data_IF_192326871978
#
_entry.id   IF_192326871978
#
_cell.length_a   1.000
_cell.length_b   1.000
_cell.length_c   1.000
_cell.angle_alpha   90.00
_cell.angle_beta   90.00
_cell.angle_gamma   90.00
#
_symmetry.space_group_name_H-M   'P 1'
#
loop_
_entity.id
_entity.type
_entity.pdbx_description
1 polymer ?
#
# COMPACT_ATOMS: atom_id res chain seq x y z
N UNK A 1 15.72 0.26 -7.63
CA UNK A 1 14.49 0.12 -8.91
C UNK A 1 13.93 1.08 -9.30
N UNK A 2 13.38 1.74 -8.40
CA UNK A 2 12.80 2.97 -9.20
C UNK A 2 12.85 4.77 -9.21
N UNK A 3 14.39 4.26 -9.57
CA UNK A 3 15.41 5.60 -10.12
C UNK A 3 14.66 6.20 -11.67
N UNK A 4 14.24 5.35 -12.04
CA UNK A 4 14.35 5.86 -13.86
C UNK A 4 12.74 6.10 -13.21
N UNK A 5 11.83 5.34 -12.67
CA UNK A 5 10.55 6.35 -12.84
C UNK A 5 10.19 7.50 -12.22
N UNK A 6 11.20 7.78 -11.02
CA UNK A 6 10.71 8.65 -10.57
C UNK A 6 11.61 10.06 -11.23
N UNK A 7 12.18 9.35 -11.89
CA UNK A 7 13.07 10.94 -12.85
C UNK A 7 12.12 11.25 -13.60
N UNK A 8 11.50 10.51 -14.50
CA UNK A 8 10.12 10.26 -15.66
C UNK A 8 9.07 10.91 -14.87
N UNK A 9 9.10 10.92 -13.26
CA UNK A 9 7.55 11.47 -13.09
C UNK A 9 8.26 12.74 -13.03
N UNK A 10 9.13 12.98 -12.58
CA UNK A 10 9.87 14.50 -12.12
C UNK A 10 10.04 15.58 -13.29
N UNK A 11 10.48 14.86 -14.64
CA UNK A 11 10.05 15.29 -15.38
C UNK A 11 9.41 15.90 -16.35
N UNK A 12 8.42 15.11 -16.28
CA UNK A 12 6.91 14.62 -16.92
C UNK A 12 5.78 15.67 -15.87
N UNK A 13 6.04 16.15 -15.29
CA UNK A 13 5.11 16.98 -14.01
C UNK A 13 5.89 18.33 -14.03
N UNK A 14 6.92 18.20 -13.86
CA UNK A 14 7.63 19.34 -13.29
C UNK A 14 7.87 19.91 -11.89
N UNK A 15 7.67 18.90 -11.32
CA UNK A 15 8.02 18.18 -9.80
C UNK A 15 8.92 18.24 -9.23
N UNK A 16 9.22 18.29 -7.58
CA UNK A 16 10.56 17.63 -6.92
C UNK A 16 9.55 16.39 -6.73
N UNK A 17 10.62 15.36 -7.10
CA UNK A 17 9.62 13.90 -6.42
C UNK A 17 10.49 13.32 -5.00
N UNK A 18 10.63 13.26 -4.17
CA UNK A 18 10.80 12.26 -3.10
C UNK A 18 10.48 10.91 -3.16
N UNK A 19 11.40 9.66 -3.12
CA UNK A 19 11.69 8.48 -3.21
C UNK A 19 11.73 8.04 -1.64
N UNK A 20 10.84 7.38 -0.85
CA UNK A 20 10.99 6.79 0.18
C UNK A 20 11.92 5.99 0.39
N UNK A 21 12.88 5.81 0.96
CA UNK A 21 13.36 4.20 0.87
C UNK A 21 13.66 3.39 2.43
N UNK A 22 12.31 2.98 2.54
CA UNK A 22 11.63 2.55 3.71
C UNK A 22 12.26 0.78 3.82
N UNK A 23 12.19 0.57 5.38
CA UNK A 23 12.46 -0.46 5.64
C UNK A 23 11.88 -1.95 5.00
N UNK A 24 12.50 -2.91 4.86
CA UNK A 24 12.17 -3.81 3.92
C UNK A 24 11.71 -5.39 5.52
N UNK A 25 10.19 -6.11 4.81
CA UNK A 25 10.23 -7.34 5.20
C UNK A 25 11.25 -8.40 4.63
N UNK A 26 11.64 -9.45 5.23
CA UNK A 26 11.27 -9.72 6.74
C UNK A 26 11.76 -9.22 7.75
N UNK A 27 13.22 -8.21 7.64
CA UNK A 27 14.34 -7.90 8.38
C UNK A 27 13.52 -6.91 9.13
N UNK A 28 12.34 -6.09 8.51
CA UNK A 28 11.35 -5.21 9.59
C UNK A 28 10.13 -5.35 9.26
N UNK A 29 9.82 -6.43 9.87
CA UNK A 29 8.02 -6.26 9.67
C UNK A 29 7.05 -5.46 10.14
N UNK A 30 6.24 -5.46 9.15
CA UNK A 30 4.59 -4.76 9.73
C UNK A 30 5.01 -4.10 11.30
N UNK A 31 4.45 -2.97 11.53
CA UNK A 31 4.07 -1.63 10.99
C UNK A 31 5.29 -1.05 10.12
N UNK A 32 6.45 -0.98 10.04
CA UNK A 32 8.18 -0.74 9.72
C UNK A 32 7.95 0.05 8.62
N UNK A 33 7.14 -0.34 7.35
CA UNK A 33 7.26 0.31 6.08
C UNK A 33 6.55 1.75 6.34
N UNK A 34 4.89 1.24 6.97
CA UNK A 34 4.16 2.24 7.40
C UNK A 34 5.17 3.78 8.10
N UNK A 35 5.39 3.57 9.00
CA UNK A 35 5.90 3.90 10.23
C UNK A 35 7.02 4.94 8.96
N UNK A 36 7.63 4.41 8.86
CA UNK A 36 8.83 4.98 7.51
C UNK A 36 8.48 5.53 6.72
N UNK A 37 7.59 5.38 5.84
CA UNK A 37 6.61 6.59 4.96
C UNK A 37 5.96 7.06 5.67
N UNK A 38 4.76 7.06 6.63
CA UNK A 38 4.50 8.05 7.56
C UNK A 38 5.22 9.47 7.98
N UNK A 39 6.49 8.62 8.70
CA UNK A 39 7.69 10.12 8.82
C UNK A 39 8.31 10.75 7.73
N UNK A 40 8.83 10.01 6.55
CA UNK A 40 8.87 10.87 5.85
C UNK A 40 8.22 11.57 5.07
N UNK A 41 7.10 11.34 5.10
CA UNK A 41 5.89 12.25 4.77
C UNK A 41 5.54 12.93 5.61
N UNK A 42 5.04 13.18 6.79
CA UNK A 42 5.19 14.43 7.66
C UNK A 42 6.17 15.36 7.58
N UNK A 43 7.46 15.00 7.50
CA UNK A 43 8.31 15.36 7.50
C UNK A 43 8.82 16.91 5.93
N UNK A 44 8.11 16.08 5.11
CA UNK A 44 8.27 16.21 3.64
C UNK A 44 7.35 17.84 3.72
N UNK A 45 6.49 17.39 4.35
CA UNK A 45 4.72 18.26 4.57
C UNK A 45 5.42 19.29 5.61
N UNK A 46 6.17 19.07 6.68
CA UNK A 46 6.79 20.36 7.16
C UNK A 46 7.37 21.07 6.51
N UNK A 47 8.88 20.37 5.43
CA UNK A 47 9.79 21.09 5.35
C UNK A 47 9.97 21.33 3.66
N UNK A 48 8.91 21.04 3.02
CA UNK A 48 8.67 21.62 1.89
C UNK A 48 8.74 22.74 1.12
N UNK A 49 8.72 23.99 1.23
CA UNK A 49 9.40 24.98 1.62
C UNK A 49 10.80 25.05 1.05
N UNK A 50 11.71 24.48 2.03
CA UNK A 50 12.75 24.36 1.67
C UNK A 50 13.45 23.71 0.73
N UNK A 51 12.29 22.83 -0.05
CA UNK A 51 12.70 22.54 -1.42
C UNK A 51 12.07 23.16 -2.60
N UNK A 52 11.85 24.29 -2.50
CA UNK A 52 10.60 25.47 -3.51
C UNK A 52 9.41 24.41 -3.57
N UNK A 53 8.82 23.95 -2.86
CA UNK A 53 7.35 23.02 -3.13
C UNK A 53 6.64 23.86 -2.18
N UNK A 54 5.31 24.21 -2.94
CA UNK A 54 4.22 24.59 -2.36
C UNK A 54 3.23 23.27 -1.76
N UNK A 55 3.26 24.13 -0.61
CA UNK A 55 2.45 22.82 0.39
C UNK A 55 1.31 22.34 -0.02
N UNK A 56 0.76 23.10 -0.62
CA UNK A 56 -0.81 23.01 -0.83
C UNK A 56 -0.62 22.33 -2.50
N UNK A 57 -0.14 21.91 -2.97
CA UNK A 57 0.47 21.45 -4.12
C UNK A 57 1.42 19.89 -3.88
N UNK A 58 0.98 19.64 -2.87
CA UNK A 58 1.49 17.87 -2.51
C UNK A 58 0.97 16.89 -2.84
N UNK A 59 1.50 15.85 -3.51
CA UNK A 59 0.69 14.65 -3.92
C UNK A 59 1.64 13.68 -3.32
N UNK A 60 0.76 12.17 -2.80
CA UNK A 60 1.65 11.26 -2.48
C UNK A 60 1.51 9.51 -3.59
N UNK A 61 2.35 8.91 -3.75
CA UNK A 61 2.08 7.98 -5.02
C UNK A 61 2.69 6.73 -4.71
N UNK A 62 1.93 5.76 -5.14
CA UNK A 62 2.58 4.34 -4.53
C UNK A 62 2.24 3.47 -5.46
N UNK A 63 2.93 2.38 -6.15
CA UNK A 63 2.75 0.96 -6.78
C UNK A 63 2.38 -0.36 -6.43
N UNK A 64 1.41 -1.02 -6.50
CA UNK A 64 1.40 -2.65 -5.51
C UNK A 64 1.27 -1.78 -4.40
N UNK A 65 2.34 -2.76 -3.36
CA UNK A 65 2.45 -2.39 -1.99
C UNK A 65 2.66 -1.15 -1.73
N UNK A 66 3.39 -0.31 -2.25
CA UNK A 66 3.28 1.27 -2.33
C UNK A 66 2.24 1.85 -2.63
N UNK A 67 1.17 1.65 -2.91
CA UNK A 67 0.09 2.06 -3.51
C UNK A 67 -0.71 1.70 -1.99
N UNK A 68 -0.77 0.24 -0.89
CA UNK A 68 -1.20 0.20 0.35
C UNK A 68 -0.54 1.25 1.14
N UNK A 69 0.96 1.60 0.90
CA UNK A 69 1.55 2.11 2.28
C UNK A 69 0.84 3.53 1.92
N UNK A 70 0.54 4.11 0.65
CA UNK A 70 -0.07 5.62 0.21
C UNK A 70 -1.30 5.91 0.79
N UNK A 71 -2.02 4.63 0.80
CA UNK A 71 -3.57 4.59 1.25
C UNK A 71 -3.59 4.95 2.39
N UNK A 72 -2.80 4.21 3.54
CA UNK A 72 -2.41 4.04 4.72
C UNK A 72 -2.15 5.48 5.37
N UNK A 73 -1.28 5.84 4.70
CA UNK A 73 -0.65 7.39 5.19
C UNK A 73 -1.65 8.34 4.76
N UNK A 74 -1.99 8.32 3.67
CA UNK A 74 -2.89 9.43 3.47
C UNK A 74 -4.37 9.03 4.41
N UNK A 75 -4.64 8.34 4.68
CA UNK A 75 -5.59 8.03 5.71
C UNK A 75 -5.57 8.34 7.03
N UNK A 76 -4.33 8.46 7.44
CA UNK A 76 -3.61 8.82 8.95
C UNK A 76 -3.49 9.94 8.99
N UNK A 77 -3.30 10.84 7.51
CA UNK A 77 -3.07 12.51 7.83
C UNK A 77 -4.34 13.01 7.36
N UNK A 78 -5.40 12.56 7.25
CA UNK A 78 -6.97 13.20 7.00
C UNK A 78 -6.89 14.02 8.17
N UNK A 79 -6.72 13.91 9.46
CA UNK A 79 -6.94 14.07 10.62
C UNK A 79 -5.72 15.13 11.39
N UNK A 80 -4.59 15.26 10.45
CA UNK A 80 -3.50 16.00 11.02
C UNK A 80 -4.26 17.54 10.24
N UNK A 81 -4.61 18.60 11.40
CA UNK A 81 -4.66 20.23 10.94
C UNK A 81 -3.54 20.40 11.59
N UNK A 82 -2.42 20.02 12.18
CA UNK A 82 -1.10 20.91 12.33
C UNK A 82 -0.15 20.55 10.72
N UNK A 83 -1.04 19.92 9.97
CA UNK A 83 0.08 19.80 8.60
C UNK A 83 -0.49 20.36 7.01
N UNK A 84 -0.05 20.43 6.52
CA UNK A 84 -0.34 20.64 5.00
C UNK A 84 -1.22 19.67 4.33
N UNK A 85 -2.71 20.11 3.89
CA UNK A 85 -2.96 18.81 3.53
C UNK A 85 -2.75 18.30 1.71
N UNK A 86 -2.81 17.02 1.92
CA UNK A 86 -2.17 16.57 0.91
C UNK A 86 -3.47 16.57 -0.44
N UNK A 87 -2.89 16.58 -1.70
CA UNK A 87 -3.84 17.49 -2.52
C UNK A 87 -4.15 15.94 -3.73
N UNK A 88 -3.79 15.10 -3.37
CA UNK A 88 -4.17 14.14 -4.18
C UNK A 88 -3.55 13.08 -3.75
N UNK A 89 -3.97 11.82 -4.05
CA UNK A 89 -3.36 10.83 -3.82
C UNK A 89 -3.54 9.32 -4.75
N UNK A 90 -2.13 9.15 -5.38
CA UNK A 90 -1.95 8.06 -6.86
C UNK A 90 -1.91 6.64 -6.37
N UNK A 91 -2.77 6.18 -6.80
CA UNK A 91 -2.57 4.44 -6.19
C UNK A 91 -2.43 3.25 -7.51
N UNK A 92 -1.37 2.96 -7.65
CA UNK A 92 -0.97 1.86 -8.81
C UNK A 92 -1.45 0.83 -8.45
N UNK A 93 -2.44 0.33 -9.41
CA UNK A 93 -2.43 -1.61 -9.00
C UNK A 93 -2.21 -1.97 -7.27
N UNK A 94 -3.02 -0.51 -6.26
CA UNK A 94 -2.93 -1.01 -4.95
C UNK A 94 -3.30 -2.66 -4.55
N UNK A 95 -2.53 -2.84 -3.47
CA UNK A 95 -3.14 -4.31 -2.54
C UNK A 95 -3.95 -3.48 -1.38
N UNK A 96 -4.98 -3.77 -1.29
CA UNK A 96 -6.06 -2.74 -0.49
C UNK A 96 -6.81 -3.69 0.61
N UNK A 97 -6.94 -4.98 0.08
CA UNK A 97 -7.54 -6.09 1.23
C UNK A 97 -6.56 -7.13 0.95
N UNK A 98 -6.83 -7.95 2.06
CA UNK A 98 -6.84 -9.47 2.77
C UNK A 98 -7.46 -10.27 3.06
N UNK A 99 -8.61 -9.90 2.55
CA UNK A 99 -10.11 -10.79 3.32
C UNK A 99 -10.27 -11.90 2.39
N UNK A 100 -10.34 -11.60 1.02
CA UNK A 100 -10.66 -12.57 0.01
C UNK A 100 -9.66 -12.71 -0.83
N UNK A 101 -9.08 -13.60 -0.96
CA UNK A 101 -8.06 -13.79 -2.49
C UNK A 101 -8.38 -14.65 -3.52
N UNK A 102 -9.73 -14.93 -3.95
CA UNK A 102 -10.68 -15.36 -4.57
C UNK A 102 -11.27 -14.60 -5.35
N UNK A 103 -11.47 -13.50 -5.05
CA UNK A 103 -11.99 -12.05 -6.06
C UNK A 103 -12.37 -12.75 -7.68
N UNK A 104 -12.71 -12.25 -8.69
CA UNK A 104 -13.00 -12.53 -9.72
C UNK A 104 -11.63 -12.51 -10.61
N UNK A 105 -11.02 -11.01 -10.47
CA UNK A 105 -9.61 -10.67 -10.88
C UNK A 105 -8.69 -11.79 -10.24
N UNK A 106 -8.71 -12.42 -9.06
CA UNK A 106 -7.47 -13.28 -9.02
C UNK A 106 -8.06 -14.73 -9.51
N UNK A 107 -9.14 -14.99 -9.59
CA UNK A 107 -9.29 -16.35 -10.49
C UNK A 107 -8.89 -16.28 -11.93
N UNK A 108 -9.44 -15.27 -12.74
CA UNK A 108 -9.50 -14.50 -14.16
C UNK A 108 -7.84 -15.09 -14.10
N UNK A 109 -6.94 -14.08 -13.48
CA UNK A 109 -5.83 -14.40 -13.68
C UNK A 109 -4.85 -15.07 -13.04
N UNK A 110 -5.34 -15.69 -12.54
CA UNK A 110 -4.78 -17.10 -11.63
C UNK A 110 -3.47 -17.78 -12.33
N UNK A 111 -3.23 -17.61 -13.43
CA UNK A 111 -1.71 -18.06 -14.15
C UNK A 111 -0.72 -16.72 -15.14
N UNK A 112 -0.97 -15.58 -14.38
CA UNK A 112 -0.84 -14.18 -14.83
C UNK A 112 0.41 -14.00 -14.39
N UNK A 113 1.53 -13.77 -14.72
CA UNK A 113 3.09 -14.48 -14.99
C UNK A 113 3.55 -13.86 -13.84
N UNK A 114 3.11 -11.81 -14.05
CA UNK A 114 3.80 -11.46 -13.01
C UNK A 114 3.68 -11.38 -11.51
N UNK A 115 2.49 -11.61 -10.77
CA UNK A 115 2.26 -12.29 -9.39
C UNK A 115 1.02 -12.84 -9.56
N UNK A 116 1.31 -14.07 -8.64
CA UNK A 116 0.46 -15.71 -8.57
C UNK A 116 -0.17 -15.66 -7.09
N UNK A 117 -1.28 -15.70 -6.92
CA UNK A 117 -2.24 -15.82 -5.92
C UNK A 117 -0.75 -16.46 -4.66
N UNK A 118 -0.49 -17.50 -4.82
CA UNK A 118 0.51 -17.90 -3.61
C UNK A 118 1.46 -16.58 -3.51
N UNK A 119 2.05 -16.19 -4.42
CA UNK A 119 3.34 -15.11 -4.00
C UNK A 119 2.40 -13.91 -3.01
N UNK A 120 1.51 -13.55 -3.42
CA UNK A 120 0.98 -11.91 -3.15
C UNK A 120 0.42 -12.97 -1.51
N UNK A 121 -0.22 -14.16 -1.51
CA UNK A 121 -0.15 -14.30 0.33
C UNK A 121 1.17 -14.81 1.16
N UNK A 122 2.38 -15.14 0.15
CA UNK A 122 3.70 -15.35 1.37
C UNK A 122 4.16 -14.16 1.45
N UNK A 123 3.68 -12.97 0.49
CA UNK A 123 4.51 -11.50 0.89
C UNK A 123 3.42 -10.89 1.75
N UNK A 124 2.47 -11.26 1.75
CA UNK A 124 1.44 -10.93 3.02
C UNK A 124 1.72 -11.45 4.37
N UNK A 125 2.41 -12.90 4.35
CA UNK A 125 2.60 -13.76 5.51
C UNK A 125 3.81 -12.85 5.63
N UNK A 126 5.32 -12.94 4.88
CA UNK A 126 6.20 -12.37 5.58
C UNK A 126 6.29 -10.84 6.11
N UNK A 127 5.41 -9.74 5.54
CA UNK A 127 5.11 -8.53 5.96
C UNK A 127 4.07 -8.41 6.96
N UNK A 128 3.36 -9.72 8.01
CA UNK A 128 2.67 -9.85 8.80
C UNK A 128 4.10 -10.50 9.97
N UNK A 129 5.33 -10.73 9.74
CA UNK A 129 5.61 -11.93 10.30
C UNK A 129 4.98 -13.21 11.23
N UNK A 130 4.07 -13.32 10.09
CA UNK A 130 3.35 -15.04 10.32
C UNK A 130 4.05 -15.96 9.55
N UNK A 131 4.02 -17.04 9.74
CA UNK A 131 4.51 -18.64 9.00
C UNK A 131 4.06 -18.69 8.10
N UNK A 132 4.92 -18.99 7.26
CA UNK A 132 4.35 -19.68 5.38
C UNK A 132 3.68 -21.03 5.78
N UNK A 133 4.06 -21.49 7.16
CA UNK A 133 3.28 -22.43 7.20
C UNK A 133 1.72 -22.56 7.01
N UNK A 134 1.15 -21.07 7.39
CA UNK A 134 -0.18 -20.99 7.81
C UNK A 134 -1.14 -20.46 6.47
N UNK A 135 -0.16 -20.83 5.15
CA UNK A 135 -0.91 -20.57 3.82
C UNK A 135 -2.25 -21.46 3.71
N UNK A 136 -1.94 -22.82 3.61
CA UNK A 136 -3.24 -23.63 3.52
C UNK A 136 -4.19 -22.82 4.27
N UNK A 137 -4.43 -22.46 5.62
CA UNK A 137 -5.79 -21.80 5.99
C UNK A 137 -6.05 -20.28 5.43
N UNK A 138 -5.24 -19.52 5.10
CA UNK A 138 -5.49 -18.45 4.13
C UNK A 138 -6.21 -18.68 2.53
N UNK A 139 -5.82 -19.64 2.24
CA UNK A 139 -6.33 -19.95 0.94
C UNK A 139 -7.75 -20.46 0.67
N UNK A 140 -8.27 -20.94 2.03
CA UNK A 140 -9.85 -21.48 2.26
C UNK A 140 -10.83 -20.26 2.69
N UNK A 141 -10.41 -19.29 3.25
CA UNK A 141 -11.21 -18.37 4.16
C UNK A 141 -11.47 -18.65 5.24
N UNK A 142 -10.35 -20.08 5.93
CA UNK A 142 -10.47 -19.97 7.30
C UNK A 142 -10.05 -19.44 8.46
N UNK A 143 -9.56 -18.18 7.81
CA UNK A 143 -8.95 -16.97 8.77
C UNK A 143 -9.77 -15.94 9.40
N UNK A 144 -11.32 -15.73 8.39
CA UNK A 144 -12.25 -14.87 8.66
C UNK A 144 -13.21 -15.68 9.43
N UNK A 145 -13.33 -15.25 10.31
CA UNK A 145 -15.21 -16.21 11.10
C UNK A 145 -16.11 -15.80 10.38
N UNK A 146 -16.87 -17.08 11.04
CA UNK A 146 -18.05 -17.26 9.66
C UNK A 146 -18.92 -16.34 9.82
N UNK A 147 -19.39 -15.65 11.13
CA UNK A 147 -20.21 -14.41 11.44
C UNK A 147 -20.28 -13.33 10.89
N UNK A 148 -18.71 -13.01 10.62
CA UNK A 148 -18.12 -11.73 9.91
C UNK A 148 -18.25 -11.69 8.12
N UNK A 149 -18.18 -13.21 7.79
CA UNK A 149 -18.49 -13.53 6.29
C UNK A 149 -19.84 -13.44 6.28
N UNK A 150 -20.64 -13.99 7.19
CA UNK A 150 -22.42 -13.36 6.97
C UNK A 150 -22.55 -12.16 7.11
N UNK A 151 -22.35 -11.45 7.72
CA UNK A 151 -22.76 -9.81 8.07
C UNK A 151 -21.69 -8.96 7.27
N UNK A 152 -21.12 -9.20 6.33
CA UNK A 152 -20.76 -8.56 5.10
C UNK A 152 -20.73 -9.29 3.61
N UNK A 153 -21.40 -10.12 3.74
CA UNK A 153 -21.63 -10.92 2.24
C UNK A 153 -21.82 -10.17 1.40
N UNK A 154 -22.58 -9.23 1.70
CA UNK A 154 -22.98 -8.71 0.83
C UNK A 154 -21.81 -7.26 0.04
N UNK A 155 -20.47 -6.90 0.89
CA UNK A 155 -19.78 -6.50 0.58
C UNK A 155 -18.00 -7.46 -0.13
N UNK A 156 -18.54 -8.73 0.52
CA UNK A 156 -17.04 -9.52 0.59
C UNK A 156 -17.69 -11.18 -0.63
N UNK A 157 -18.44 -11.16 -0.94
CA UNK A 157 -19.10 -12.07 -1.73
C UNK A 157 -18.69 -11.58 -3.42
N UNK A 158 -18.02 -12.10 -4.34
CA UNK A 158 -18.03 -12.20 -5.77
C UNK A 158 -19.23 -12.02 -6.68
N UNK A 159 -20.52 -12.91 -5.96
CA UNK A 159 -21.67 -12.78 -6.50
C UNK A 159 -22.48 -11.78 -5.99
#
# INVERSE_FOLDING_TARGET
AYERTCRYFARRSDSVVVSVGYRLAPEHPYPTQFEDCLTATVHFLRTAQDYGVDPSRIIICGDSSGGTLTAAVAQTLVNRRDLPKLRAQILIYPFLQALDFDLPSYQQNKRFPVLLKEQTIAFGLRYLNINLLDMEALSKWSHIPEDLQLKYQKWVSPD
#
